data_IF_243766259042
#
_entry.id   IF_243766259042
#
_cell.length_a   1.000
_cell.length_b   1.000
_cell.length_c   1.000
_cell.angle_alpha   90.00
_cell.angle_beta   90.00
_cell.angle_gamma   90.00
#
_symmetry.space_group_name_H-M   'P 1'
#
loop_
_entity.id
_entity.type
_entity.pdbx_description
1 polymer ?
#
# COMPACT_ATOMS: atom_id res chain seq x y z
N UNK A 1 8.38 10.53 86.40
CA UNK A 1 7.94 10.79 84.89
C UNK A 1 6.43 10.09 84.71
N UNK A 2 5.57 10.32 84.40
CA UNK A 2 4.15 9.87 83.94
C UNK A 2 4.61 8.72 82.83
N UNK A 3 4.51 7.79 83.02
CA UNK A 3 4.49 6.82 81.53
C UNK A 3 2.87 6.50 80.84
N UNK A 4 3.35 6.63 79.72
CA UNK A 4 2.35 6.88 78.36
C UNK A 4 1.62 5.57 78.32
N UNK A 5 0.32 5.39 78.07
CA UNK A 5 -0.52 4.30 78.77
C UNK A 5 -1.34 4.42 77.95
N UNK A 6 -2.33 3.20 77.23
CA UNK A 6 -2.77 3.29 76.22
C UNK A 6 -4.22 3.80 76.48
N UNK A 7 -5.10 4.41 76.00
CA UNK A 7 -6.49 4.83 76.20
C UNK A 7 -7.42 3.66 76.82
N UNK A 8 -8.56 3.85 77.85
CA UNK A 8 -8.68 3.38 78.70
C UNK A 8 -9.95 2.81 77.50
N UNK A 9 -9.88 2.17 76.60
CA UNK A 9 -10.98 1.72 75.12
C UNK A 9 -10.17 1.17 74.34
N UNK A 10 -8.62 1.43 74.53
CA UNK A 10 -7.70 1.07 73.21
C UNK A 10 -8.00 1.55 72.30
N UNK A 11 -7.21 1.30 71.36
CA UNK A 11 -6.99 1.75 69.97
C UNK A 11 -8.21 1.14 68.83
N UNK A 12 -8.76 1.98 67.79
CA UNK A 12 -9.62 1.50 66.60
C UNK A 12 -8.41 0.04 65.88
N UNK A 13 -9.23 -0.46 65.12
CA UNK A 13 -8.64 -1.54 64.44
C UNK A 13 -8.01 -1.17 63.42
N UNK A 14 -6.93 -1.26 62.88
CA UNK A 14 -6.02 -0.99 61.96
C UNK A 14 -6.49 -1.65 61.28
N UNK A 15 -6.53 -1.70 59.90
CA UNK A 15 -6.76 -2.74 58.67
C UNK A 15 -5.04 -2.94 58.31
N UNK A 16 -4.59 -3.94 58.66
CA UNK A 16 -3.73 -4.71 58.17
C UNK A 16 -3.38 -5.65 57.13
N UNK A 17 -4.44 -5.46 56.34
CA UNK A 17 -4.63 -6.61 55.19
C UNK A 17 -4.85 -5.89 54.40
N UNK A 18 -5.01 -6.77 52.86
CA UNK A 18 -4.49 -6.31 51.43
C UNK A 18 -5.74 -5.92 51.14
N UNK A 19 -6.68 -4.54 50.90
CA UNK A 19 -8.02 -4.24 50.26
C UNK A 19 -8.04 -4.01 48.81
N UNK A 20 -7.70 -5.10 48.09
CA UNK A 20 -7.46 -4.99 46.56
C UNK A 20 -8.61 -5.69 45.91
N UNK A 21 -10.06 -4.67 45.56
CA UNK A 21 -11.34 -5.56 45.09
C UNK A 21 -10.28 -5.60 43.40
N UNK A 22 -10.96 -7.17 43.40
CA UNK A 22 -11.29 -7.29 41.53
C UNK A 22 -12.01 -6.70 41.28
N UNK A 23 -11.96 -5.73 40.57
CA UNK A 23 -13.20 -5.27 39.57
C UNK A 23 -12.72 -5.31 38.48
N UNK A 24 -13.67 -6.40 37.53
CA UNK A 24 -13.68 -5.85 36.02
C UNK A 24 -15.25 -7.02 35.76
N UNK A 25 -15.19 -6.97 34.35
CA UNK A 25 -15.90 -7.95 33.78
C UNK A 25 -15.34 -9.69 34.10
N UNK A 26 -15.88 -10.88 33.64
CA UNK A 26 -15.84 -11.71 33.94
C UNK A 26 -15.27 -12.18 32.38
N UNK A 27 -13.47 -12.95 32.47
CA UNK A 27 -12.79 -13.10 31.37
C UNK A 27 -14.00 -13.88 30.09
N UNK A 28 -14.69 -14.33 30.82
CA UNK A 28 -15.42 -14.97 29.51
C UNK A 28 -16.85 -13.73 28.41
N UNK A 29 -17.32 -12.45 29.36
CA UNK A 29 -18.07 -11.70 28.87
C UNK A 29 -17.10 -10.38 28.06
N UNK A 30 -16.05 -10.60 28.62
CA UNK A 30 -14.79 -10.25 27.63
C UNK A 30 -14.50 -10.37 25.97
N UNK A 31 -14.56 -11.87 26.33
CA UNK A 31 -14.02 -12.53 25.18
C UNK A 31 -15.26 -12.75 23.99
N UNK A 32 -16.78 -12.25 24.92
CA UNK A 32 -18.16 -12.65 23.98
C UNK A 32 -18.05 -10.97 23.27
N UNK A 33 -17.84 -9.93 23.87
CA UNK A 33 -18.20 -8.80 23.96
C UNK A 33 -17.11 -8.33 22.62
N UNK A 34 -15.50 -9.16 22.59
CA UNK A 34 -14.84 -8.77 21.54
C UNK A 34 -14.80 -9.67 20.12
N UNK A 35 -15.65 -10.69 20.28
CA UNK A 35 -16.09 -11.86 19.40
C UNK A 35 -17.28 -11.00 18.71
N UNK A 36 -18.43 -10.19 19.41
CA UNK A 36 -19.27 -9.39 18.66
C UNK A 36 -18.60 -8.29 17.90
N UNK A 37 -17.69 -7.43 18.71
CA UNK A 37 -16.47 -6.11 17.87
C UNK A 37 -15.84 -6.61 16.56
N UNK A 38 -15.66 -7.89 16.47
CA UNK A 38 -14.57 -8.32 15.13
C UNK A 38 -15.66 -8.63 14.55
N UNK A 39 -16.64 -9.46 14.63
CA UNK A 39 -18.11 -10.23 14.11
C UNK A 39 -18.27 -8.77 13.03
N UNK A 40 -19.00 -7.64 13.95
CA UNK A 40 -19.48 -6.33 12.92
C UNK A 40 -18.25 -5.75 11.88
N UNK A 41 -17.00 -6.14 12.67
CA UNK A 41 -16.02 -5.33 11.65
C UNK A 41 -15.97 -6.44 10.76
N UNK A 42 -15.93 -7.65 10.88
CA UNK A 42 -15.56 -8.32 9.31
C UNK A 42 -17.05 -8.21 8.56
N UNK A 43 -18.49 -8.25 9.40
CA UNK A 43 -19.44 -7.57 8.22
C UNK A 43 -19.24 -6.36 7.38
N UNK A 44 -18.69 -5.53 8.23
CA UNK A 44 -18.67 -4.37 7.66
C UNK A 44 -17.37 -4.53 6.59
N UNK A 45 -16.42 -4.71 6.32
CA UNK A 45 -15.01 -4.97 5.86
C UNK A 45 -15.24 -5.64 4.55
N UNK A 46 -15.88 -6.74 4.55
CA UNK A 46 -16.77 -7.55 3.60
C UNK A 46 -17.37 -6.62 2.15
N UNK A 47 -18.19 -5.81 2.97
CA UNK A 47 -19.22 -4.71 2.14
C UNK A 47 -18.11 -3.82 1.69
N UNK A 48 -17.27 -3.29 2.13
CA UNK A 48 -15.99 -2.41 1.47
C UNK A 48 -15.15 -2.71 0.62
N UNK A 49 -14.40 -4.24 0.61
CA UNK A 49 -13.96 -4.92 0.02
C UNK A 49 -14.68 -5.21 -1.03
N UNK A 50 -16.15 -4.96 -1.31
CA UNK A 50 -16.80 -5.57 -2.64
C UNK A 50 -16.84 -4.89 -3.37
N UNK A 51 -17.18 -3.27 -2.82
CA UNK A 51 -16.78 -1.74 -3.24
C UNK A 51 -15.59 -1.67 -4.28
N UNK A 52 -14.52 -1.61 -3.65
CA UNK A 52 -13.13 -1.35 -3.95
C UNK A 52 -12.96 -2.47 -5.04
N UNK A 53 -13.85 -3.80 -4.89
CA UNK A 53 -13.44 -4.41 -6.36
C UNK A 53 -14.07 -4.09 -7.71
N UNK A 54 -15.21 -3.40 -7.47
CA UNK A 54 -16.25 -3.28 -8.29
C UNK A 54 -15.54 -1.58 -9.00
N UNK A 55 -14.70 -0.71 -7.98
CA UNK A 55 -13.94 0.41 -8.69
C UNK A 55 -12.82 -0.04 -9.25
N UNK A 56 -12.05 -0.96 -8.79
CA UNK A 56 -10.84 -2.01 -9.16
C UNK A 56 -11.37 -2.19 -10.89
N UNK A 57 -12.03 -2.72 -11.09
CA UNK A 57 -13.11 -2.97 -11.98
C UNK A 57 -13.07 -2.19 -13.29
N UNK A 58 -14.11 -1.29 -12.68
CA UNK A 58 -14.14 0.30 -13.66
C UNK A 58 -12.99 0.96 -13.71
N UNK A 59 -11.95 1.35 -12.84
CA UNK A 59 -10.73 1.37 -13.23
C UNK A 59 -9.81 0.49 -14.18
N UNK A 60 -10.02 -0.87 -14.61
CA UNK A 60 -9.46 -1.40 -15.46
C UNK A 60 -10.13 -1.36 -16.88
N UNK A 61 -11.38 -1.30 -16.89
CA UNK A 61 -12.08 -0.68 -18.13
C UNK A 61 -11.85 0.11 -18.81
N UNK A 62 -11.74 1.27 -18.00
CA UNK A 62 -11.10 2.65 -18.36
C UNK A 62 -9.73 2.54 -19.13
N UNK A 63 -9.04 1.98 -18.54
CA UNK A 63 -7.84 1.28 -19.01
C UNK A 63 -7.61 0.44 -20.37
N UNK A 64 -8.68 -0.30 -20.30
CA UNK A 64 -8.71 -0.74 -21.70
C UNK A 64 -8.97 -0.21 -23.19
N UNK A 65 -9.87 0.39 -22.68
CA UNK A 65 -10.43 1.40 -23.52
C UNK A 65 -9.25 2.79 -24.09
N UNK A 66 -8.85 2.83 -23.16
CA UNK A 66 -7.98 3.89 -23.63
C UNK A 66 -6.21 3.40 -24.01
N UNK A 67 -6.00 2.28 -23.75
CA UNK A 67 -4.68 1.49 -24.54
C UNK A 67 -4.71 1.50 -25.74
N UNK A 68 -5.48 1.17 -26.57
CA UNK A 68 -5.41 1.53 -27.97
C UNK A 68 -5.26 2.90 -28.79
N UNK A 69 -5.59 4.23 -27.75
CA UNK A 69 -5.05 5.14 -28.33
C UNK A 69 -3.63 5.38 -27.56
N UNK A 70 -3.44 5.12 -26.49
CA UNK A 70 -2.23 5.23 -25.95
C UNK A 70 -1.12 4.31 -26.34
N UNK A 71 -1.04 3.12 -27.24
CA UNK A 71 -0.77 2.49 -27.63
C UNK A 71 -0.03 3.04 -29.10
N UNK A 72 -1.33 3.59 -29.66
CA UNK A 72 -0.98 4.29 -31.04
C UNK A 72 -0.31 5.53 -31.45
N UNK A 73 -0.10 6.10 -29.87
CA UNK A 73 0.39 7.69 -30.11
C UNK A 73 2.26 6.78 -29.73
N UNK A 74 2.32 5.77 -29.12
CA UNK A 74 3.70 5.54 -28.34
C UNK A 74 4.20 4.80 -29.81
N UNK A 75 3.80 3.73 -30.66
CA UNK A 75 3.73 3.35 -31.60
C UNK A 75 4.27 3.73 -32.80
N UNK A 76 3.93 5.18 -32.80
CA UNK A 76 4.15 6.52 -33.89
C UNK A 76 5.54 7.28 -33.45
N UNK A 77 5.33 7.75 -32.12
CA UNK A 77 6.63 7.96 -31.86
C UNK A 77 8.00 7.34 -31.77
N UNK A 78 7.79 5.75 -31.65
CA UNK A 78 8.84 4.93 -31.65
C UNK A 78 9.14 5.45 -33.57
N UNK A 79 8.32 4.81 -34.06
CA UNK A 79 8.70 4.60 -35.57
C UNK A 79 9.39 5.69 -36.21
N UNK A 80 9.06 7.20 -35.86
CA UNK A 80 9.82 8.35 -35.92
C UNK A 80 10.96 8.68 -35.13
N UNK A 81 11.75 7.57 -33.89
CA UNK A 81 12.84 8.13 -33.25
C UNK A 81 13.33 6.53 -34.19
N UNK A 82 13.37 6.12 -34.40
CA UNK A 82 13.82 4.57 -35.12
C UNK A 82 14.19 4.94 -36.08
N UNK A 83 13.57 5.67 -37.12
CA UNK A 83 13.58 6.29 -38.63
C UNK A 83 14.52 7.58 -38.30
N UNK A 84 14.80 8.26 -37.83
CA UNK A 84 15.33 9.26 -37.22
C UNK A 84 16.88 8.84 -36.73
N UNK A 85 16.91 7.98 -36.24
CA UNK A 85 18.14 7.04 -35.70
C UNK A 85 18.58 6.40 -36.90
N UNK A 86 17.88 6.28 -37.64
CA UNK A 86 18.22 5.22 -38.79
C UNK A 86 19.54 6.09 -39.88
N UNK A 87 18.73 7.40 -39.96
CA UNK A 87 18.91 8.45 -40.77
C UNK A 87 20.39 9.02 -40.16
N UNK A 88 20.39 9.19 -38.77
CA UNK A 88 21.50 9.65 -38.55
C UNK A 88 22.65 8.50 -38.11
N UNK A 89 22.58 7.65 -38.25
CA UNK A 89 23.55 6.20 -38.35
C UNK A 89 24.13 6.29 -39.71
N UNK A 90 23.24 6.18 -40.93
CA UNK A 90 23.58 5.88 -42.31
C UNK A 90 24.22 7.35 -42.43
N UNK A 91 24.19 8.42 -41.76
CA UNK A 91 25.28 9.88 -42.24
C UNK A 91 25.99 9.59 -42.00
N UNK A 92 26.20 9.21 -40.69
CA UNK A 92 27.94 8.88 -40.02
C UNK A 92 28.91 7.60 -40.09
N UNK A 93 28.04 6.36 -40.38
CA UNK A 93 28.60 5.50 -40.82
C UNK A 93 28.46 5.28 -42.07
N UNK A 94 27.92 5.32 -42.94
CA UNK A 94 27.32 5.37 -44.59
C UNK A 94 26.43 4.24 -45.02
N UNK A 95 26.09 3.20 -44.09
CA UNK A 95 25.01 2.16 -44.09
C UNK A 95 24.34 2.04 -42.57
N UNK A 96 23.12 0.97 -42.65
CA UNK A 96 22.81 0.78 -41.55
C UNK A 96 23.28 -0.40 -40.99
N UNK A 97 23.91 -0.87 -40.29
CA UNK A 97 24.16 -2.06 -39.43
C UNK A 97 22.97 -3.32 -39.08
N UNK A 98 22.71 -4.37 -39.48
CA UNK A 98 21.79 -5.23 -39.27
C UNK A 98 22.43 -6.14 -38.58
N UNK A 99 21.99 -5.65 -37.37
CA UNK A 99 22.20 -6.67 -36.27
C UNK A 99 21.11 -7.84 -35.35
N UNK A 100 19.88 -8.13 -36.48
CA UNK A 100 19.21 -9.84 -35.74
C UNK A 100 19.72 -10.27 -37.56
N UNK A 101 19.56 -10.99 -37.50
CA UNK A 101 18.93 -12.30 -38.89
C UNK A 101 17.71 -12.21 -39.24
N UNK A 102 16.70 -11.92 -38.37
CA UNK A 102 15.78 -11.89 -38.91
C UNK A 102 15.15 -10.76 -39.32
N UNK A 103 13.84 -10.73 -40.41
CA UNK A 103 13.53 -9.44 -40.91
C UNK A 103 12.09 -8.78 -39.96
N UNK A 104 11.74 -9.65 -38.34
CA UNK A 104 10.98 -8.81 -37.82
C UNK A 104 11.73 -7.67 -37.40
N UNK A 105 10.79 -6.71 -37.14
CA UNK A 105 10.78 -5.53 -36.19
C UNK A 105 11.36 -5.90 -34.67
N UNK A 106 12.45 -5.19 -33.94
CA UNK A 106 12.67 -5.18 -32.75
C UNK A 106 12.57 -4.03 -32.13
N UNK A 107 12.00 -4.03 -31.00
CA UNK A 107 12.27 -2.63 -30.56
C UNK A 107 13.49 -2.25 -30.13
N UNK A 108 14.39 -1.29 -30.47
CA UNK A 108 15.37 -0.53 -29.55
C UNK A 108 15.55 -0.68 -28.16
N UNK A 109 16.45 -1.00 -27.54
CA UNK A 109 16.39 -1.35 -26.22
C UNK A 109 17.19 0.10 -25.35
N UNK A 110 17.48 1.03 -26.48
CA UNK A 110 18.29 2.14 -26.10
C UNK A 110 18.11 3.05 -27.15
N UNK A 111 17.38 4.48 -26.60
CA UNK A 111 16.92 5.49 -27.37
C UNK A 111 17.67 6.35 -27.23
N UNK A 112 18.70 7.34 -28.11
CA UNK A 112 18.87 8.64 -27.74
C UNK A 112 17.67 10.01 -27.06
N UNK A 113 17.77 9.78 -25.88
CA UNK A 113 16.75 10.89 -25.62
C UNK A 113 17.29 12.29 -25.31
N UNK A 114 16.87 13.39 -25.58
CA UNK A 114 17.03 14.52 -25.08
C UNK A 114 17.67 14.66 -23.93
N UNK A 115 18.60 15.22 -23.62
CA UNK A 115 19.36 15.63 -22.23
C UNK A 115 17.77 16.19 -21.12
N UNK A 116 18.05 15.94 -20.63
CA UNK A 116 17.02 16.43 -19.10
C UNK A 116 17.51 17.72 -19.35
N UNK A 117 15.89 19.11 -19.20
CA UNK A 117 15.98 20.03 -19.16
C UNK A 117 16.55 20.37 -17.67
N UNK A 118 17.75 21.31 -18.26
CA UNK A 118 18.11 22.00 -16.95
C UNK A 118 17.24 23.28 -16.21
N UNK A 119 16.75 22.86 -15.05
CA UNK A 119 15.46 23.89 -14.69
C UNK A 119 16.87 24.13 -13.46
#
# INVERSE_FOLDING_TARGET
MPQDMPPRGGYEPVQYKRNLPAKGFRPGILLLGMGAVMGYGWYKLIGGMREANELGREKMWARINLIPLLQAEEDRDQVRRYLADQKREKELLGDNAKVYNSDRFVRPTFAVTPPPTTN
#
